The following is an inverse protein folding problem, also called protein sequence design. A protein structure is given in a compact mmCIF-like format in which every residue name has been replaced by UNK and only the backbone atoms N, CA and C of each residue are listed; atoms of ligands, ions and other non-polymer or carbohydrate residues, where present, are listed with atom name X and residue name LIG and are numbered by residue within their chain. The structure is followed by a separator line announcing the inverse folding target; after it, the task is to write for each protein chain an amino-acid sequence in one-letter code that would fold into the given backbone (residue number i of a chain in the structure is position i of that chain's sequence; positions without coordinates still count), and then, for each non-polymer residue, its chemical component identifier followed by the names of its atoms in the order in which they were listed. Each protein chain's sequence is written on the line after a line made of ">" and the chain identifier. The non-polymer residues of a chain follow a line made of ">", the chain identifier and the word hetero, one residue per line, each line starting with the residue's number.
data_IF_765469905215
#
_entry.id   IF_765469905215
#
_cell.length_a   1.000
_cell.length_b   1.000
_cell.length_c   1.000
_cell.angle_alpha   90.00
_cell.angle_beta   90.00
_cell.angle_gamma   90.00
#
_symmetry.space_group_name_H-M   'P 1'
#
loop_
_entity.id
_entity.type
_entity.pdbx_description
1 polymer ?
#
# COMPACT_ATOMS: atom_id res chain seq x y z
N UNK A 1 -11.78 2.89 8.67
CA UNK A 1 -10.88 3.90 7.95
C UNK A 1 -10.68 4.92 8.76
N UNK A 2 -8.98 4.89 8.42
CA UNK A 2 -7.93 5.96 9.17
C UNK A 2 -7.57 7.16 8.54
N UNK A 3 -7.31 7.39 7.49
CA UNK A 3 -6.07 8.63 7.05
C UNK A 3 -6.89 8.70 5.29
N UNK A 4 -8.01 8.87 5.11
CA UNK A 4 -8.60 9.49 3.89
C UNK A 4 -8.84 10.85 3.20
N UNK A 5 -9.08 11.27 4.58
CA UNK A 5 -9.17 12.93 4.23
C UNK A 5 -7.75 13.41 4.40
N UNK A 6 -6.48 12.90 4.70
CA UNK A 6 -5.70 13.16 5.19
C UNK A 6 -5.12 13.35 3.61
N UNK A 7 -4.93 11.75 3.71
CA UNK A 7 -4.26 11.75 2.29
C UNK A 7 -4.91 12.64 0.67
N UNK A 8 -6.30 12.68 0.91
CA UNK A 8 -6.96 14.08 0.27
C UNK A 8 -6.14 15.14 -0.11
N UNK A 9 -6.32 15.75 1.46
CA UNK A 9 -5.77 17.27 1.75
C UNK A 9 -4.28 17.07 1.41
N UNK A 10 -3.60 16.56 1.85
CA UNK A 10 -2.38 16.43 1.10
C UNK A 10 -1.65 16.30 -0.40
N UNK A 11 -2.75 15.42 -1.02
CA UNK A 11 -2.43 15.46 -2.29
C UNK A 11 -2.62 17.11 -3.24
N UNK A 12 -4.01 16.92 -2.91
CA UNK A 12 -4.66 18.54 -3.49
C UNK A 12 -3.86 20.03 -3.13
N UNK A 13 -2.76 19.67 -1.64
CA UNK A 13 -1.94 20.35 -1.54
C UNK A 13 -0.55 20.18 -2.52
N UNK A 14 -0.67 19.27 -3.22
CA UNK A 14 0.73 18.67 -4.44
C UNK A 14 1.72 17.91 -3.81
N UNK A 15 1.55 17.75 -2.29
CA UNK A 15 2.58 16.98 -1.52
C UNK A 15 1.89 15.06 -2.36
N UNK A 16 3.53 14.84 -2.66
CA UNK A 16 3.77 13.40 -2.86
C UNK A 16 3.31 12.59 -1.65
N UNK A 17 1.96 11.69 -1.80
CA UNK A 17 1.51 10.91 -1.39
C UNK A 17 1.71 9.43 -1.61
N UNK A 18 2.08 8.26 -0.87
CA UNK A 18 1.58 7.11 -1.12
C UNK A 18 0.99 5.91 -0.13
N UNK A 19 0.15 4.83 -0.52
CA UNK A 19 0.18 3.98 0.22
C UNK A 19 0.63 2.45 -0.12
N UNK A 20 0.81 2.06 1.41
CA UNK A 20 1.46 0.89 1.27
C UNK A 20 0.57 0.06 2.36
N UNK A 21 -0.28 -1.39 1.03
CA UNK A 21 -1.34 -2.17 1.89
C UNK A 21 -0.03 -3.44 1.78
N UNK A 22 -0.55 -3.78 3.50
CA UNK A 22 0.08 -5.48 4.07
C UNK A 22 0.03 -6.63 3.53
N UNK A 23 -1.08 -6.48 3.41
CA UNK A 23 -2.22 -8.16 3.11
C UNK A 23 -2.77 -7.55 1.50
N UNK A 24 -3.10 -8.74 1.32
CA UNK A 24 -3.86 -8.96 -0.54
C UNK A 24 -3.03 -8.92 -1.57
N UNK A 25 -3.13 -9.45 -2.54
CA UNK A 25 -1.69 -9.68 -3.85
C UNK A 25 -2.80 -8.82 -4.27
N UNK A 26 -1.57 -8.45 -5.47
CA UNK A 26 -2.18 -7.47 -6.47
C UNK A 26 -3.01 -7.62 -8.00
N UNK A 27 -3.61 -8.89 -7.81
CA UNK A 27 -4.02 -9.78 -8.71
C UNK A 27 -5.49 -9.65 -8.04
N UNK A 28 -5.77 -9.08 -7.23
CA UNK A 28 -7.26 -9.62 -6.73
C UNK A 28 -7.93 -8.02 -6.83
N UNK A 29 -9.74 -8.66 -6.57
CA UNK A 29 -10.00 -7.10 -7.16
C UNK A 29 -10.09 -5.94 -5.95
N UNK A 30 -9.91 -6.75 -4.59
CA UNK A 30 -10.08 -5.75 -3.56
C UNK A 30 -8.55 -4.71 -3.83
N UNK A 31 -7.66 -5.53 -5.07
CA UNK A 31 -6.42 -4.55 -5.37
C UNK A 31 -6.97 -3.57 -6.33
N UNK A 32 -7.86 -3.78 -6.82
CA UNK A 32 -8.50 -3.13 -8.07
C UNK A 32 -8.98 -1.87 -7.67
N UNK A 33 -10.57 -2.26 -6.65
CA UNK A 33 -10.96 -1.70 -5.49
C UNK A 33 -10.24 -0.10 -5.16
N UNK A 34 -8.76 -0.69 -3.94
CA UNK A 34 -8.05 0.26 -4.00
C UNK A 34 -7.75 1.29 -4.23
N UNK A 35 -7.03 0.78 -5.36
CA UNK A 35 -6.45 1.40 -6.67
C UNK A 35 -7.23 2.60 -7.00
N UNK A 36 -8.54 2.43 -7.27
CA UNK A 36 -9.83 3.11 -7.69
C UNK A 36 -9.81 4.18 -6.53
N UNK A 37 -9.83 3.70 -4.96
CA UNK A 37 -10.45 4.49 -4.07
C UNK A 37 -8.97 5.75 -4.08
N UNK A 38 -7.90 5.58 -4.55
CA UNK A 38 -6.48 6.35 -3.88
C UNK A 38 -6.24 6.88 -5.20
N UNK A 39 -7.26 6.47 -6.32
CA UNK A 39 -7.70 7.64 -7.09
C UNK A 39 -8.11 8.62 -7.14
N UNK A 40 -9.14 8.78 -6.28
CA UNK A 40 -10.21 9.45 -6.22
C UNK A 40 -9.43 10.37 -5.30
N UNK A 41 -8.66 9.77 -4.41
CA UNK A 41 -7.86 10.49 -3.30
C UNK A 41 -6.87 11.06 -3.96
N UNK A 42 -5.90 11.33 -5.42
CA UNK A 42 -5.33 11.71 -5.70
C UNK A 42 -3.87 10.86 -5.29
N UNK A 43 -3.83 10.02 -4.67
CA UNK A 43 -2.63 8.92 -3.46
C UNK A 43 -1.91 8.29 -4.41
N UNK A 44 -2.17 8.44 -5.62
CA UNK A 44 -1.30 7.63 -6.82
C UNK A 44 -1.50 5.93 -6.92
N UNK A 45 -0.66 4.91 -7.33
CA UNK A 45 -1.13 3.46 -7.23
C UNK A 45 -0.57 3.00 -5.94
N UNK A 46 -1.97 1.57 -5.44
CA UNK A 46 -1.15 1.24 -4.00
C UNK A 46 -0.29 0.31 -4.27
N UNK A 47 0.55 0.47 -3.28
CA UNK A 47 2.19 -0.37 -3.19
C UNK A 47 1.49 -1.47 -1.95
N UNK A 48 1.10 -2.60 -3.05
CA UNK A 48 0.88 -4.48 -2.03
C UNK A 48 2.06 -4.87 -2.18
N UNK A 49 2.31 -5.62 -0.59
CA UNK A 49 3.39 -6.44 -0.57
C UNK A 49 3.09 -7.56 -0.60
N UNK A 50 1.71 -7.51 -1.11
CA UNK A 50 1.12 -9.42 -1.31
C UNK A 50 0.90 -10.37 -0.02
N UNK A 51 0.90 -10.36 1.44
CA UNK A 51 0.88 -11.02 2.20
C UNK A 51 -0.45 -11.82 2.12
N UNK A 52 -0.63 -12.58 2.44
CA UNK A 52 -2.14 -12.91 2.71
C UNK A 52 -2.32 -12.74 4.28
N UNK A 53 -3.95 -12.15 4.21
CA UNK A 53 -4.45 -11.76 5.22
C UNK A 53 -4.71 -13.14 6.55
N UNK A 54 -5.03 -12.83 7.81
CA UNK A 54 -5.03 -13.90 8.59
C UNK A 54 -5.91 -14.65 8.75
N UNK A 55 -7.30 -13.81 8.52
CA UNK A 55 -8.52 -14.07 8.72
C UNK A 55 -9.12 -14.46 7.20
N UNK A 56 -8.46 -13.85 6.20
CA UNK A 56 -9.06 -14.06 4.83
C UNK A 56 -8.46 -14.83 3.81
N UNK A 57 -8.31 -15.98 3.88
CA UNK A 57 -7.47 -16.77 2.89
C UNK A 57 -7.41 -16.97 1.77
N UNK A 58 -8.32 -16.01 0.74
CA UNK A 58 -8.44 -15.64 -0.29
C UNK A 58 -7.72 -14.34 -0.75
N UNK A 59 -6.95 -13.90 0.44
CA UNK A 59 -7.03 -11.98 -0.37
C UNK A 59 -5.29 -12.47 -0.83
N UNK A 60 -4.79 -13.35 -0.68
CA UNK A 60 -3.52 -13.84 -1.54
C UNK A 60 -3.05 -15.09 -1.49
N UNK A 61 -4.03 -16.19 -2.75
CA UNK A 61 -3.21 -16.99 -3.09
C UNK A 61 -2.19 -17.50 -3.25
N UNK A 62 -1.50 -18.36 -2.75
CA UNK A 62 -0.33 -19.12 -2.90
C UNK A 62 0.49 -18.03 -1.85
N UNK A 63 0.51 -17.37 -1.07
CA UNK A 63 1.15 -16.36 -0.59
C UNK A 63 1.25 -16.64 1.10
N UNK A 64 1.86 -16.22 1.60
CA UNK A 64 1.99 -16.82 2.70
C UNK A 64 1.62 -15.66 3.98
N UNK A 65 0.83 -15.81 5.21
CA UNK A 65 0.29 -14.52 5.77
C UNK A 65 1.33 -13.98 6.48
N UNK A 66 0.53 -12.89 6.64
CA UNK A 66 1.98 -11.30 7.32
C UNK A 66 2.44 -11.54 8.33
N UNK A 67 1.47 -12.65 9.46
CA UNK A 67 1.62 -13.10 10.82
C UNK A 67 2.50 -14.53 10.48
N UNK A 68 2.74 -15.35 9.00
CA UNK A 68 3.42 -16.32 9.60
C UNK A 68 4.78 -16.21 8.88
N UNK A 69 5.01 -14.39 8.07
CA UNK A 69 6.36 -14.31 7.85
C UNK A 69 7.46 -14.15 7.99
N UNK A 70 8.88 -14.70 7.51
CA UNK A 70 9.97 -13.92 8.33
C UNK A 70 9.64 -12.27 8.47
N UNK A 71 10.57 -11.96 9.96
CA UNK A 71 10.24 -10.56 9.85
C UNK A 71 11.13 -9.60 9.40
N UNK A 72 12.20 -10.09 9.07
CA UNK A 72 13.40 -9.33 7.78
C UNK A 72 12.93 -9.69 6.53
N UNK A 73 11.91 -10.48 6.57
CA UNK A 73 11.77 -10.48 5.02
C UNK A 73 10.86 -9.11 4.68
N UNK A 74 9.49 -9.84 5.56
CA UNK A 74 8.82 -8.48 5.71
C UNK A 74 9.11 -6.60 5.58
N UNK A 75 10.65 -6.64 6.27
CA UNK A 75 10.76 -5.42 6.57
C UNK A 75 11.28 -4.97 5.56
N UNK A 76 12.66 -5.82 4.56
CA UNK A 76 13.01 -5.80 3.73
C UNK A 76 12.06 -5.38 2.44
N UNK A 77 10.78 -6.01 2.59
CA UNK A 77 9.60 -5.64 1.22
C UNK A 77 9.21 -4.11 1.43
N UNK A 78 8.66 -3.61 2.56
CA UNK A 78 8.51 -2.83 3.42
C UNK A 78 9.77 -1.53 3.07
N UNK A 79 11.20 -1.91 3.27
CA UNK A 79 11.77 -1.01 2.97
C UNK A 79 12.47 -0.38 1.76
N UNK A 80 12.29 -1.39 1.01
CA UNK A 80 12.44 -2.00 -0.99
C UNK A 80 10.94 -0.27 -1.33
N UNK A 81 10.19 -0.32 -0.70
CA UNK A 81 8.96 0.68 -1.14
C UNK A 81 9.55 1.90 -0.39
N UNK A 82 9.78 2.32 0.71
CA UNK A 82 10.30 3.21 1.21
C UNK A 82 11.37 3.79 0.60
N UNK A 83 12.25 3.31 0.14
CA UNK A 83 13.65 3.83 -0.89
C UNK A 83 13.40 4.03 -2.18
N UNK A 84 12.22 3.26 -2.69
CA UNK A 84 11.61 3.69 -4.20
C UNK A 84 10.68 4.97 -4.01
N UNK A 85 10.23 5.64 -2.70
CA UNK A 85 9.11 6.83 -2.34
C UNK A 85 9.46 7.29 -0.72
N UNK A 86 11.13 7.79 -1.00
CA UNK A 86 11.23 8.21 0.34
C UNK A 86 10.30 9.60 0.98
N UNK A 87 10.26 8.83 2.45
CA UNK A 87 9.09 10.08 2.84
C UNK A 87 9.86 11.49 2.85
N UNK A 88 8.95 12.56 3.15
CA UNK A 88 9.15 14.04 2.84
C UNK A 88 10.36 14.50 1.80
N UNK A 89 10.48 13.59 0.84
CA UNK A 89 10.97 14.35 -0.36
C UNK A 89 9.62 15.17 -0.74
N UNK A 90 9.91 16.28 -1.56
CA UNK A 90 9.19 17.57 -2.00
C UNK A 90 8.67 16.36 -3.62
N UNK A 91 7.16 16.65 -3.67
CA UNK A 91 6.77 17.12 -5.41
C UNK A 91 8.25 18.10 -5.62
N UNK A 92 8.27 17.48 -6.98
CA UNK A 92 9.00 18.32 -8.23
C UNK A 92 7.40 18.95 -8.60
N UNK A 93 7.95 20.86 -8.79
CA UNK A 93 6.87 21.26 -9.25
C UNK A 93 5.94 21.03 -10.88
#
# INVERSE_FOLDING_TARGET
>A
MSAGGVLARHAAAGARTAVVTATWAADTQRAAELAEALRILGAGKPRMLGYADARVRHSAPGWVRLCDAPLDEAVRRLVAHIREFPPGRRGHP
#
